data_IF_912185309226
#
_entry.id   IF_912185309226
#
_cell.length_a   1.000
_cell.length_b   1.000
_cell.length_c   1.000
_cell.angle_alpha   90.00
_cell.angle_beta   90.00
_cell.angle_gamma   90.00
#
_symmetry.space_group_name_H-M   'P 1'
#
loop_
_entity.id
_entity.type
_entity.pdbx_description
1 polymer ?
#
# COMPACT_ATOMS: atom_id res chain seq x y z
N UNK A 1 13.98 -11.20 45.20
CA UNK A 1 14.23 -12.58 45.04
C UNK A 1 13.13 -13.22 46.02
N UNK A 2 12.06 -13.63 45.50
CA UNK A 2 11.24 -14.69 45.86
C UNK A 2 10.90 -15.74 45.27
N UNK A 3 10.63 -16.78 46.30
CA UNK A 3 10.98 -18.35 46.25
C UNK A 3 10.29 -18.74 45.35
N UNK A 4 9.60 -18.80 44.25
CA UNK A 4 9.03 -19.15 43.23
C UNK A 4 9.47 -19.98 41.65
N UNK A 5 10.79 -18.99 41.63
CA UNK A 5 11.59 -19.47 40.39
C UNK A 5 12.49 -20.56 40.57
N UNK A 6 12.51 -21.99 41.45
CA UNK A 6 13.05 -22.79 42.00
C UNK A 6 13.10 -24.17 41.77
N UNK A 7 11.99 -24.10 41.36
CA UNK A 7 11.25 -25.91 41.02
C UNK A 7 10.86 -26.41 39.74
N UNK A 8 11.34 -25.69 38.85
CA UNK A 8 11.29 -26.48 37.23
C UNK A 8 12.94 -26.42 36.43
N UNK A 9 13.53 -26.26 37.08
CA UNK A 9 14.93 -26.35 37.02
C UNK A 9 15.96 -27.76 37.06
N UNK A 10 15.30 -28.62 37.95
CA UNK A 10 16.10 -30.18 37.87
C UNK A 10 15.34 -30.69 38.38
N UNK A 11 15.36 -31.53 37.09
CA UNK A 11 15.37 -33.08 37.18
C UNK A 11 15.09 -33.45 35.60
N UNK A 12 16.06 -33.35 34.70
CA UNK A 12 16.91 -34.55 35.46
C UNK A 12 18.15 -34.18 33.38
N UNK A 13 19.69 -33.90 34.17
CA UNK A 13 20.27 -33.94 32.99
C UNK A 13 21.22 -35.40 33.39
N UNK A 14 22.17 -35.83 32.02
CA UNK A 14 22.36 -36.81 31.73
C UNK A 14 22.00 -37.91 30.51
N UNK A 15 22.71 -38.37 29.89
CA UNK A 15 24.02 -38.36 28.76
C UNK A 15 24.04 -38.28 27.78
N UNK A 16 24.88 -38.01 27.28
CA UNK A 16 25.37 -38.23 25.44
C UNK A 16 25.64 -39.11 25.54
N UNK A 17 24.89 -39.82 23.75
CA UNK A 17 25.54 -41.19 23.10
C UNK A 17 24.73 -40.91 21.78
N UNK A 18 25.21 -40.86 20.69
CA UNK A 18 24.33 -40.95 19.64
C UNK A 18 23.35 -41.99 19.53
N UNK A 19 22.38 -41.51 18.13
CA UNK A 19 21.17 -42.32 17.70
C UNK A 19 19.67 -41.24 17.59
N UNK A 20 19.90 -41.44 16.32
CA UNK A 20 18.93 -40.83 15.36
C UNK A 20 17.41 -41.50 16.16
N UNK A 21 16.65 -40.57 16.59
CA UNK A 21 15.07 -40.92 17.15
C UNK A 21 14.25 -39.61 17.25
N UNK A 22 12.79 -39.93 17.29
CA UNK A 22 11.84 -39.19 16.56
C UNK A 22 11.47 -38.04 17.34
N UNK A 23 10.92 -36.89 16.64
CA UNK A 23 10.29 -36.13 17.16
C UNK A 23 8.94 -36.53 18.16
N UNK A 24 8.36 -35.78 18.75
CA UNK A 24 7.14 -36.21 19.60
C UNK A 24 5.88 -35.73 18.97
N UNK A 25 5.23 -36.51 18.45
CA UNK A 25 4.16 -36.58 17.65
C UNK A 25 2.67 -35.80 19.47
N UNK A 26 2.62 -34.88 19.31
CA UNK A 26 1.46 -34.20 20.43
C UNK A 26 -0.05 -34.80 19.74
N UNK A 27 -0.52 -35.18 20.56
CA UNK A 27 -1.64 -36.07 20.47
C UNK A 27 -2.73 -34.46 21.22
N UNK A 28 -3.46 -34.11 19.92
CA UNK A 28 -4.40 -33.14 19.91
C UNK A 28 -5.69 -33.80 20.35
N UNK A 29 -6.23 -33.14 20.69
CA UNK A 29 -7.74 -33.98 21.65
C UNK A 29 -8.85 -33.31 19.85
N UNK A 30 -9.45 -34.50 19.95
CA UNK A 30 -10.38 -34.34 18.46
C UNK A 30 -10.88 -33.22 18.39
N UNK A 31 -11.49 -33.06 19.45
CA UNK A 31 -12.68 -31.61 19.14
C UNK A 31 -12.10 -30.49 18.84
N UNK A 32 -10.89 -30.07 18.80
CA UNK A 32 -10.27 -28.94 18.23
C UNK A 32 -9.39 -29.36 17.56
N UNK A 33 -9.48 -29.96 16.67
CA UNK A 33 -8.68 -29.91 15.53
C UNK A 33 -9.62 -30.13 14.18
N UNK A 34 -9.35 -29.51 12.95
CA UNK A 34 -10.16 -29.61 12.10
C UNK A 34 -9.41 -29.40 10.33
N UNK A 35 -9.40 -30.44 9.96
CA UNK A 35 -8.93 -30.39 8.41
C UNK A 35 -9.45 -29.89 7.48
N UNK A 36 -8.96 -29.13 6.30
CA UNK A 36 -9.89 -28.51 5.32
C UNK A 36 -9.44 -29.21 4.43
N UNK A 37 -10.29 -29.76 3.20
CA UNK A 37 -9.50 -29.60 1.99
C UNK A 37 -9.26 -29.22 0.69
N UNK A 38 -8.44 -29.17 0.02
CA UNK A 38 -7.95 -28.04 -1.19
C UNK A 38 -8.79 -27.62 -2.06
N UNK A 39 -9.90 -28.68 -2.16
CA UNK A 39 -11.13 -28.02 -3.62
C UNK A 39 -12.28 -27.11 -2.49
N UNK A 40 -12.53 -26.40 -1.34
CA UNK A 40 -13.19 -25.90 -0.63
C UNK A 40 -12.33 -24.36 -0.37
N UNK A 41 -10.71 -24.68 -0.87
CA UNK A 41 -10.08 -22.89 -0.48
C UNK A 41 -10.03 -23.01 -2.00
N UNK A 42 -10.57 -22.75 -2.96
CA UNK A 42 -10.61 -22.16 -4.19
C UNK A 42 -10.77 -20.51 -4.41
N UNK A 43 -11.48 -20.30 -2.55
CA UNK A 43 -11.79 -18.75 -2.89
C UNK A 43 -10.97 -18.44 -1.10
N UNK A 44 -9.95 -18.51 -1.08
CA UNK A 44 -9.44 -18.42 0.47
C UNK A 44 -9.99 -17.44 1.49
N UNK A 45 -10.42 -16.38 1.11
CA UNK A 45 -10.79 -15.51 2.26
C UNK A 45 -12.43 -16.22 2.48
N UNK A 46 -13.34 -16.70 1.10
CA UNK A 46 -14.84 -16.46 1.76
C UNK A 46 -14.36 -18.16 2.84
N UNK A 47 -13.42 -19.18 2.60
CA UNK A 47 -13.09 -19.91 3.73
C UNK A 47 -12.91 -19.66 5.07
N UNK A 48 -11.52 -18.74 5.15
CA UNK A 48 -11.12 -18.03 6.08
C UNK A 48 -12.17 -17.17 7.05
N UNK A 49 -13.27 -16.31 6.30
CA UNK A 49 -14.04 -16.01 6.89
C UNK A 49 -15.20 -16.67 7.72
N UNK A 50 -15.50 -17.61 6.65
CA UNK A 50 -16.72 -18.71 7.61
C UNK A 50 -16.23 -19.89 8.77
N UNK A 51 -14.88 -20.12 8.25
CA UNK A 51 -14.48 -20.60 9.85
C UNK A 51 -14.34 -19.73 10.86
N UNK A 52 -13.84 -18.54 10.44
CA UNK A 52 -13.58 -17.18 11.66
C UNK A 52 -15.19 -17.19 12.05
N UNK A 53 -16.20 -17.56 11.83
CA UNK A 53 -17.63 -17.05 12.03
C UNK A 53 -18.14 -18.13 13.04
N UNK A 54 -17.22 -19.60 12.80
CA UNK A 54 -18.07 -20.49 13.44
C UNK A 54 -16.72 -21.23 14.06
N UNK A 55 -15.44 -21.06 14.47
CA UNK A 55 -14.57 -21.58 15.62
C UNK A 55 -14.73 -20.75 16.79
N UNK A 56 -14.29 -21.66 17.78
CA UNK A 56 -14.34 -21.30 19.05
C UNK A 56 -12.56 -20.18 18.82
N UNK A 57 -12.21 -19.64 19.74
CA UNK A 57 -10.87 -18.89 20.13
C UNK A 57 -10.17 -20.52 20.95
N UNK A 58 -8.80 -20.30 20.65
CA UNK A 58 -8.09 -21.44 20.69
C UNK A 58 -8.34 -22.94 20.21
N UNK A 59 -8.86 -22.60 18.83
CA UNK A 59 -9.35 -23.65 18.17
C UNK A 59 -8.04 -23.77 17.13
N UNK A 60 -7.36 -25.13 16.86
CA UNK A 60 -6.84 -25.68 15.35
C UNK A 60 -7.29 -25.94 14.32
N UNK A 61 -6.92 -25.68 13.24
CA UNK A 61 -7.39 -25.90 12.10
C UNK A 61 -6.13 -26.23 10.96
N UNK A 62 -6.16 -27.02 9.94
CA UNK A 62 -5.64 -27.49 8.91
C UNK A 62 -5.39 -27.05 7.94
N UNK A 63 -5.06 -26.16 7.24
CA UNK A 63 -5.42 -25.59 5.73
C UNK A 63 -4.56 -26.43 4.57
N UNK A 64 -4.84 -27.45 3.73
CA UNK A 64 -4.08 -27.75 2.97
C UNK A 64 -3.25 -26.49 2.06
N UNK A 65 -1.73 -26.72 1.47
CA UNK A 65 -1.28 -25.93 0.51
C UNK A 65 -1.31 -24.51 0.89
N UNK A 66 -0.96 -23.78 2.09
CA UNK A 66 -0.79 -22.59 2.19
C UNK A 66 -0.02 -21.73 1.15
N UNK A 67 -0.29 -20.75 0.40
CA UNK A 67 0.71 -19.83 0.11
C UNK A 67 1.27 -18.33 0.49
N UNK A 68 1.94 -17.63 0.78
CA UNK A 68 2.26 -16.64 1.79
C UNK A 68 1.25 -15.88 2.09
N UNK A 69 0.51 -15.96 0.56
CA UNK A 69 -1.00 -14.84 0.99
C UNK A 69 -1.51 -15.11 1.95
N UNK A 70 -1.95 -16.15 1.41
CA UNK A 70 -3.19 -16.98 2.50
C UNK A 70 -3.09 -16.94 3.68
N UNK A 71 -1.45 -17.28 4.08
CA UNK A 71 -1.26 -17.55 5.27
C UNK A 71 -1.46 -16.07 6.21
N UNK A 72 -0.94 -14.68 5.68
CA UNK A 72 -1.44 -13.30 5.68
C UNK A 72 -2.81 -13.43 5.56
N UNK A 73 -4.06 -13.86 4.69
CA UNK A 73 -5.20 -13.59 4.62
C UNK A 73 -5.95 -14.35 6.31
N UNK A 74 -5.53 -15.59 6.49
CA UNK A 74 -6.06 -16.43 7.61
C UNK A 74 -5.74 -15.97 8.82
N UNK A 75 -4.76 -14.96 9.09
CA UNK A 75 -4.34 -13.97 10.29
C UNK A 75 -4.98 -12.44 10.20
N UNK A 76 -5.78 -12.50 8.77
CA UNK A 76 -6.66 -11.28 9.35
C UNK A 76 -7.82 -11.74 9.87
N UNK A 77 -8.44 -13.08 9.92
CA UNK A 77 -9.11 -13.68 10.69
C UNK A 77 -8.55 -13.92 12.30
N UNK A 78 -7.40 -14.24 12.72
CA UNK A 78 -7.06 -14.30 13.48
C UNK A 78 -6.35 -15.81 14.04
N UNK A 79 -6.30 -16.37 12.62
CA UNK A 79 -5.81 -17.68 12.91
C UNK A 79 -3.73 -17.33 12.52
N UNK A 80 -3.05 -18.10 13.09
CA UNK A 80 -1.86 -17.87 13.39
C UNK A 80 -0.89 -19.14 13.52
N UNK A 81 -0.27 -19.57 12.25
CA UNK A 81 0.70 -20.55 11.86
C UNK A 81 1.35 -21.15 13.31
N UNK A 82 0.87 -22.43 13.55
CA UNK A 82 1.96 -23.28 14.48
C UNK A 82 2.85 -24.09 13.82
N UNK A 83 2.72 -24.69 12.65
CA UNK A 83 3.90 -25.31 11.69
C UNK A 83 3.28 -25.63 10.84
N UNK A 84 4.42 -26.04 9.59
CA UNK A 84 3.89 -26.48 8.26
C UNK A 84 4.06 -28.27 8.66
N UNK A 85 3.04 -28.51 7.80
CA UNK A 85 3.07 -30.11 7.18
C UNK A 85 3.61 -30.37 6.21
N UNK A 86 3.85 -31.43 5.86
CA UNK A 86 3.70 -32.12 4.47
C UNK A 86 2.61 -31.50 3.51
N UNK A 87 1.47 -32.13 3.97
CA UNK A 87 0.09 -31.46 2.97
C UNK A 87 -0.57 -30.15 3.36
N UNK A 88 0.13 -29.49 4.04
CA UNK A 88 -0.40 -28.02 4.63
C UNK A 88 -0.01 -27.09 5.76
N UNK A 89 -0.96 -26.82 6.21
CA UNK A 89 -0.37 -25.87 7.38
C UNK A 89 -1.29 -25.61 8.53
N UNK A 90 -0.71 -25.73 10.19
CA UNK A 90 -1.40 -25.80 10.84
C UNK A 90 -1.53 -24.50 11.51
N UNK A 91 -2.77 -24.04 11.78
CA UNK A 91 -3.26 -22.88 12.60
C UNK A 91 -3.93 -22.82 13.82
N UNK A 92 -3.28 -21.76 14.62
CA UNK A 92 -4.40 -21.66 16.08
C UNK A 92 -5.05 -20.38 15.63
N UNK A 93 -6.28 -20.73 16.36
CA UNK A 93 -7.56 -19.39 16.19
C UNK A 93 -7.50 -18.61 17.08
N UNK A 94 -7.38 -17.17 17.19
CA UNK A 94 -6.67 -16.63 18.36
C UNK A 94 -7.49 -14.98 17.83
N UNK A 95 -9.06 -14.76 17.62
CA UNK A 95 -8.85 -13.29 17.25
C UNK A 95 -9.03 -12.49 18.32
N UNK A 96 -8.84 -12.72 19.36
CA UNK A 96 -8.39 -11.44 20.40
C UNK A 96 -7.16 -11.13 20.43
N UNK A 97 -6.56 -11.58 19.55
CA UNK A 97 -5.03 -11.08 18.92
C UNK A 97 -4.87 -10.21 18.35
N UNK A 98 -6.16 -9.84 17.38
CA UNK A 98 -6.56 -8.85 15.99
C UNK A 98 -6.87 -8.01 17.13
N UNK A 99 -6.33 -6.84 17.85
CA UNK A 99 -6.83 -5.62 17.91
C UNK A 99 -6.82 -3.96 17.42
N UNK A 100 -6.14 -4.67 15.86
CA UNK A 100 -5.66 -3.26 14.64
C UNK A 100 -6.44 -2.20 15.10
N UNK A 101 -8.06 -2.05 14.79
CA UNK A 101 -9.41 -1.43 14.58
C UNK A 101 -9.17 -0.79 15.96
N UNK A 102 -8.93 -1.39 17.41
CA UNK A 102 -8.90 -0.92 18.57
C UNK A 102 -7.66 0.56 18.92
N UNK A 103 -6.45 -0.24 18.62
CA UNK A 103 -5.39 0.04 18.46
C UNK A 103 -5.41 1.91 17.73
N UNK A 104 -5.88 1.66 16.48
CA UNK A 104 -5.75 3.17 15.61
C UNK A 104 -7.32 3.73 16.08
N UNK A 105 -7.75 3.32 16.95
CA UNK A 105 -8.81 3.82 16.99
C UNK A 105 -8.25 5.04 18.67
N UNK A 106 -7.88 4.14 19.33
CA UNK A 106 -7.00 4.51 20.39
C UNK A 106 -5.85 5.66 20.41
N UNK A 107 -5.21 5.30 19.22
CA UNK A 107 -4.40 6.92 18.29
C UNK A 107 -4.84 7.74 17.54
N UNK A 108 -6.19 7.78 17.11
CA UNK A 108 -6.70 8.46 16.64
C UNK A 108 -7.45 9.51 17.81
N UNK A 109 -8.11 8.93 18.73
CA UNK A 109 -9.46 9.16 19.72
C UNK A 109 -8.63 10.38 20.91
N UNK A 110 -7.82 8.46 21.57
CA UNK A 110 -7.36 8.84 22.77
C UNK A 110 -5.76 9.14 22.99
N UNK A 111 -5.09 9.16 22.17
CA UNK A 111 -3.78 9.20 22.27
C UNK A 111 -3.32 10.80 22.37
N UNK A 112 -3.00 11.35 23.42
CA UNK A 112 -2.26 13.18 23.22
C UNK A 112 -1.85 13.48 22.16
N UNK A 113 -2.01 14.75 21.33
CA UNK A 113 -1.40 14.67 20.38
C UNK A 113 -1.19 16.47 20.61
N UNK A 114 0.03 16.83 19.97
CA UNK A 114 0.34 18.07 20.41
C UNK A 114 1.08 18.80 18.79
N UNK A 115 0.76 17.78 17.61
CA UNK A 115 0.88 17.92 16.31
C UNK A 115 -0.02 16.66 15.24
N UNK A 116 -0.44 17.28 14.21
CA UNK A 116 -1.31 16.08 13.60
C UNK A 116 -0.41 15.01 13.13
N UNK A 117 0.72 14.98 13.17
CA UNK A 117 1.77 13.81 13.20
C UNK A 117 1.39 12.39 13.12
N UNK A 118 0.71 11.90 14.24
CA UNK A 118 0.09 10.98 14.68
C UNK A 118 -0.93 10.42 13.58
N UNK A 119 -1.91 11.29 13.36
CA UNK A 119 -2.83 11.39 12.45
C UNK A 119 -2.08 11.04 10.93
N UNK A 120 -1.13 11.79 10.84
CA UNK A 120 -0.34 11.59 9.42
C UNK A 120 -0.04 10.32 9.09
N UNK A 121 0.72 10.01 10.12
CA UNK A 121 1.30 8.56 10.40
C UNK A 121 0.31 7.50 10.10
N UNK A 122 -0.63 7.70 10.64
CA UNK A 122 -1.45 6.57 10.57
C UNK A 122 -2.96 6.33 8.87
N UNK A 123 -2.62 7.85 8.71
CA UNK A 123 -3.36 8.48 7.44
C UNK A 123 -2.28 7.52 5.92
N UNK A 124 -1.17 7.68 5.76
CA UNK A 124 0.10 7.31 5.51
C UNK A 124 -0.36 6.01 5.27
N UNK A 125 -0.20 5.17 6.56
CA UNK A 125 0.09 3.30 6.37
C UNK A 125 -1.59 2.90 5.99
N UNK A 126 -2.67 3.59 6.07
CA UNK A 126 -3.89 2.84 5.59
C UNK A 126 -3.25 3.10 3.81
N UNK A 127 -3.52 4.32 3.95
CA UNK A 127 -3.07 4.71 1.88
C UNK A 127 -2.48 4.08 1.51
N UNK A 128 -1.22 3.91 2.00
CA UNK A 128 -0.47 3.09 1.15
C UNK A 128 -0.45 1.63 1.46
N UNK A 129 -1.12 0.83 2.13
CA UNK A 129 -1.64 -0.66 2.50
C UNK A 129 -2.99 -0.88 1.97
N UNK A 130 -3.77 0.37 1.05
CA UNK A 130 -4.85 0.26 0.58
C UNK A 130 -4.52 0.88 -1.03
N UNK A 131 -3.67 0.98 -1.11
CA UNK A 131 -3.48 1.48 -2.51
C UNK A 131 -2.56 0.24 -3.46
N UNK A 132 -2.15 1.30 -4.67
CA UNK A 132 -1.33 -0.15 -5.50
C UNK A 132 0.18 0.32 -4.62
N UNK A 133 0.80 0.68 -3.60
CA UNK A 133 2.04 0.89 -3.07
C UNK A 133 2.11 -0.51 -2.15
N UNK A 134 0.93 -0.72 -1.83
CA UNK A 134 0.82 -2.33 -0.76
C UNK A 134 2.01 -2.99 -1.23
N UNK A 135 2.46 -3.49 -2.82
CA UNK A 135 3.35 -4.01 -3.49
C UNK A 135 5.28 -4.06 -2.54
N UNK A 136 4.76 -2.88 -1.63
CA UNK A 136 6.17 -1.95 -1.34
C UNK A 136 6.28 -2.90 0.07
N UNK A 137 5.56 -3.39 0.68
CA UNK A 137 5.44 -3.82 2.15
C UNK A 137 6.00 -4.94 2.09
N UNK A 138 6.69 -5.32 2.66
CA UNK A 138 7.88 -6.21 3.20
C UNK A 138 7.34 -7.08 4.59
N UNK A 139 7.59 -8.02 4.49
CA UNK A 139 6.82 -9.44 5.71
C UNK A 139 8.39 -9.98 5.97
N UNK A 140 8.13 -10.36 7.81
CA UNK A 140 8.93 -10.84 8.41
C UNK A 140 8.76 -13.18 8.18
N UNK A 141 9.65 -13.31 6.70
CA UNK A 141 9.64 -14.45 6.41
C UNK A 141 10.17 -15.62 7.82
N UNK A 142 10.85 -14.91 8.79
CA UNK A 142 11.62 -16.28 9.78
C UNK A 142 11.06 -16.29 10.74
N UNK A 143 9.81 -15.25 11.10
CA UNK A 143 8.64 -15.06 12.14
C UNK A 143 6.99 -15.18 11.90
N UNK A 144 6.28 -15.93 11.32
CA UNK A 144 5.39 -16.71 10.69
C UNK A 144 4.75 -15.28 9.95
N UNK A 145 5.63 -14.55 9.52
CA UNK A 145 4.32 -13.07 9.25
C UNK A 145 4.18 -12.52 10.23
N UNK A 146 4.88 -12.54 10.77
CA UNK A 146 4.52 -11.77 12.71
C UNK A 146 4.24 -9.73 12.12
N UNK A 147 5.33 -9.41 11.58
CA UNK A 147 5.58 -7.85 11.47
C UNK A 147 5.40 -7.56 9.66
N UNK A 148 5.11 -6.58 9.53
CA UNK A 148 4.96 -5.88 8.35
C UNK A 148 6.02 -4.68 8.24
N UNK A 149 6.77 -4.51 7.50
CA UNK A 149 7.71 -3.31 7.56
C UNK A 149 7.25 -2.38 6.06
N UNK A 150 7.07 -0.82 6.27
CA UNK A 150 6.82 0.14 5.15
C UNK A 150 8.11 0.72 5.49
N UNK A 151 8.96 1.59 4.44
CA UNK A 151 10.13 1.98 4.24
C UNK A 151 9.54 3.21 4.38
N UNK A 152 10.51 4.22 5.26
CA UNK A 152 10.23 5.56 5.43
C UNK A 152 9.86 6.57 4.49
N UNK A 153 10.81 6.24 3.43
CA UNK A 153 10.96 6.57 2.24
C UNK A 153 9.44 7.20 1.50
N UNK A 154 8.59 6.24 1.61
CA UNK A 154 6.59 6.25 1.18
C UNK A 154 6.04 6.90 2.05
N UNK A 155 6.64 6.66 3.34
CA UNK A 155 5.42 7.05 4.72
C UNK A 155 6.08 9.10 3.90
N UNK A 156 7.41 9.19 4.33
CA UNK A 156 7.90 10.50 3.77
C UNK A 156 7.19 11.58 2.65
N UNK A 157 7.08 10.41 1.57
CA UNK A 157 6.40 10.73 0.47
C UNK A 157 5.00 11.56 0.64
N UNK A 158 4.23 10.59 1.51
CA UNK A 158 3.03 10.44 1.27
C UNK A 158 2.77 12.04 1.80
N UNK A 159 3.47 12.21 3.34
CA UNK A 159 3.37 13.34 4.20
C UNK A 159 3.63 14.66 3.45
N UNK A 160 4.57 14.74 2.45
CA UNK A 160 5.07 15.54 1.43
C UNK A 160 3.99 16.08 0.47
N UNK A 161 3.81 15.20 0.30
CA UNK A 161 1.57 15.24 -0.54
C UNK A 161 0.78 15.69 0.29
N UNK A 162 0.37 15.17 2.25
CA UNK A 162 -0.46 15.67 1.95
C UNK A 162 -0.54 17.31 3.18
N UNK A 163 1.07 17.04 3.41
CA UNK A 163 1.21 18.61 4.06
C UNK A 163 1.52 19.41 3.04
N UNK A 164 1.71 19.56 1.91
CA UNK A 164 1.77 20.69 1.05
C UNK A 164 0.34 21.54 0.47
N UNK A 165 -0.97 21.03 0.72
CA UNK A 165 -2.05 21.88 0.29
C UNK A 165 -2.62 22.28 1.94
N UNK A 166 -2.29 21.81 2.68
CA UNK A 166 -2.53 22.50 3.86
C UNK A 166 -1.04 23.91 4.36
N UNK A 167 -0.04 23.50 3.99
CA UNK A 167 0.76 24.52 3.91
C UNK A 167 0.64 25.85 3.15
N UNK A 168 0.64 25.59 1.99
CA UNK A 168 -0.21 26.47 1.24
C UNK A 168 -1.28 27.53 1.62
N UNK A 169 -2.21 26.54 2.06
CA UNK A 169 -3.93 27.23 2.64
C UNK A 169 -2.91 27.78 4.56
N UNK A 170 -1.87 27.97 4.86
CA UNK A 170 -2.01 28.49 6.19
C UNK A 170 -2.60 27.61 7.27
N UNK A 171 -2.95 26.34 7.12
CA UNK A 171 -3.61 25.57 8.17
C UNK A 171 -2.49 25.13 8.85
N UNK A 172 -2.57 25.76 10.34
CA UNK A 172 -1.60 24.89 11.27
C UNK A 172 -1.91 23.32 11.65
N UNK A 173 -0.75 22.93 11.76
CA UNK A 173 -0.34 21.56 12.36
C UNK A 173 0.12 21.11 13.13
N UNK A 174 1.06 22.33 13.96
CA UNK A 174 1.30 21.84 14.81
C UNK A 174 1.06 22.80 16.15
N UNK A 175 1.03 22.78 17.81
CA UNK A 175 1.25 23.93 18.82
C UNK A 175 2.13 25.03 18.87
N UNK A 176 3.82 24.19 18.29
CA UNK A 176 4.60 25.12 18.04
C UNK A 176 5.01 26.19 16.94
N UNK A 177 5.63 27.12 16.80
CA UNK A 177 5.58 28.25 15.50
C UNK A 177 5.58 27.66 14.32
N UNK A 178 6.42 26.61 14.22
CA UNK A 178 6.47 25.95 12.11
C UNK A 178 6.58 24.39 12.43
N UNK A 179 6.49 23.60 11.59
CA UNK A 179 6.81 22.25 11.20
C UNK A 179 8.48 22.44 11.66
N UNK A 180 9.24 20.81 12.04
CA UNK A 180 10.43 20.94 11.59
C UNK A 180 11.01 20.74 10.08
N UNK A 181 9.85 20.69 8.85
CA UNK A 181 10.24 20.22 7.30
C UNK A 181 9.77 21.38 7.24
N UNK A 182 8.76 22.46 7.66
CA UNK A 182 8.45 23.49 6.75
C UNK A 182 9.28 24.38 6.11
N UNK A 183 10.28 24.31 6.37
CA UNK A 183 11.18 25.41 5.58
C UNK A 183 11.58 24.92 4.27
N UNK A 184 12.01 23.67 4.37
CA UNK A 184 12.37 22.55 3.35
C UNK A 184 11.08 22.61 2.44
N UNK A 185 9.88 22.13 2.50
CA UNK A 185 8.44 22.06 2.23
C UNK A 185 8.31 23.67 1.39
N UNK A 186 8.36 24.50 1.89
CA UNK A 186 7.89 25.66 1.43
C UNK A 186 8.74 25.83 0.19
N UNK A 187 10.84 25.87 0.34
CA UNK A 187 11.36 25.76 -0.63
C UNK A 187 11.02 25.27 -2.00
N UNK A 188 10.80 24.12 -1.91
CA UNK A 188 10.23 22.92 -2.66
C UNK A 188 8.80 23.48 -3.59
N UNK A 189 8.11 24.15 -2.62
CA UNK A 189 6.79 24.77 -3.28
C UNK A 189 7.04 25.67 -4.36
N UNK A 190 8.09 26.57 -3.76
CA UNK A 190 8.67 27.82 -4.68
C UNK A 190 9.42 27.07 -6.25
N UNK A 191 9.84 26.42 -5.90
CA UNK A 191 10.83 25.64 -7.12
C UNK A 191 8.96 25.21 -8.00
N UNK A 192 8.60 24.89 -7.51
CA UNK A 192 7.60 23.88 -8.27
C UNK A 192 6.70 24.64 -9.20
N UNK A 193 6.21 25.69 -8.17
CA UNK A 193 5.05 27.01 -8.05
C UNK A 193 5.41 27.72 -9.41
N UNK A 194 7.03 27.74 -9.63
CA UNK A 194 7.83 28.33 -10.90
C UNK A 194 8.01 27.56 -12.22
N UNK A 195 7.64 26.62 -11.94
CA UNK A 195 7.91 25.13 -12.89
C UNK A 195 6.79 25.33 -13.50
N UNK A 196 5.55 24.88 -12.47
CA UNK A 196 3.96 24.89 -12.90
C UNK A 196 3.30 25.29 -11.94
N UNK A 197 2.56 26.53 -12.63
CA UNK A 197 1.76 27.19 -12.00
C UNK A 197 0.02 26.84 -11.69
N UNK A 198 0.01 25.83 -12.44
CA UNK A 198 -1.42 25.23 -12.67
C UNK A 198 -1.23 24.81 -11.52
N UNK A 199 -0.54 23.46 -11.39
CA UNK A 199 -0.80 22.47 -10.91
C UNK A 199 0.67 21.62 -10.20
N UNK A 200 1.71 22.66 -9.24
CA UNK A 200 2.76 22.28 -8.76
C UNK A 200 2.41 20.98 -7.91
N UNK A 201 2.15 20.85 -7.23
CA UNK A 201 1.88 19.42 -6.33
C UNK A 201 1.83 18.34 -7.04
N UNK A 202 1.07 18.31 -8.56
CA UNK A 202 1.30 17.14 -9.33
C UNK A 202 2.32 17.14 -10.38
N UNK A 203 3.05 17.86 -10.43
CA UNK A 203 4.48 18.10 -11.30
C UNK A 203 5.02 17.54 -10.14
N UNK A 204 5.45 18.03 -8.89
CA UNK A 204 6.53 17.01 -8.23
C UNK A 204 6.37 15.97 -8.15
N UNK A 205 4.76 15.12 -7.81
CA UNK A 205 5.02 14.09 -7.78
C UNK A 205 5.19 12.92 -9.04
N UNK A 206 5.07 13.58 -10.18
CA UNK A 206 5.76 12.70 -11.44
C UNK A 206 6.99 13.48 -11.65
N UNK A 207 8.34 14.09 -10.82
CA UNK A 207 9.30 14.33 -11.23
C UNK A 207 9.50 13.24 -10.41
N UNK A 208 8.99 13.15 -8.87
CA UNK A 208 9.84 12.63 -7.69
C UNK A 208 9.55 10.84 -8.09
N UNK A 209 8.26 10.50 -9.11
CA UNK A 209 8.47 8.83 -9.74
C UNK A 209 9.46 8.67 -10.35
N UNK A 210 9.81 9.56 -11.30
CA UNK A 210 10.63 9.72 -12.35
C UNK A 210 12.27 9.99 -11.98
N UNK A 211 12.33 10.32 -10.66
CA UNK A 211 13.29 10.37 -9.94
C UNK A 211 14.30 11.92 -10.95
N UNK A 212 15.05 11.90 -10.76
CA UNK A 212 16.07 13.28 -9.97
C UNK A 212 17.58 12.71 -10.48
N UNK A 213 18.23 13.73 -10.98
CA UNK A 213 19.51 13.53 -11.62
C UNK A 213 20.44 13.81 -10.15
N UNK A 214 21.69 13.09 -9.81
CA UNK A 214 21.88 13.70 -8.12
C UNK A 214 22.81 14.41 -8.11
N UNK A 215 22.81 15.65 -9.23
CA UNK A 215 23.37 16.85 -9.48
C UNK A 215 22.85 17.96 -9.54
N UNK A 216 21.38 17.59 -9.44
CA UNK A 216 20.49 18.75 -9.65
C UNK A 216 20.60 18.99 -8.95
N UNK A 217 20.01 20.43 -8.87
CA UNK A 217 19.59 21.40 -7.22
C UNK A 217 18.30 21.01 -7.07
N UNK A 218 17.35 20.55 -7.36
CA UNK A 218 16.22 20.42 -6.70
C UNK A 218 16.10 19.12 -6.11
N UNK A 219 17.50 17.70 -6.47
CA UNK A 219 17.71 16.75 -5.89
C UNK A 219 17.67 17.07 -4.29
N UNK A 220 18.71 17.81 -4.27
CA UNK A 220 19.22 18.32 -2.96
C UNK A 220 18.54 18.80 -1.80
N UNK A 221 17.20 19.54 -2.40
CA UNK A 221 16.35 20.28 -1.92
C UNK A 221 15.24 19.03 -1.39
N UNK A 222 15.09 17.98 -1.93
CA UNK A 222 14.33 16.90 -2.15
C UNK A 222 14.80 16.39 -1.13
N UNK A 223 16.43 15.97 -1.12
CA UNK A 223 16.90 15.12 -0.34
C UNK A 223 16.94 15.61 1.34
N UNK A 224 17.56 16.76 1.69
CA UNK A 224 17.10 17.59 2.95
C UNK A 224 15.35 17.11 3.30
N UNK A 225 14.66 17.78 2.64
CA UNK A 225 12.89 17.56 2.91
C UNK A 225 12.74 16.12 2.96
N UNK A 226 13.17 15.24 2.60
CA UNK A 226 13.08 13.85 2.82
C UNK A 226 12.97 13.26 4.22
N UNK A 227 14.53 13.11 4.55
CA UNK A 227 15.19 13.55 5.55
C UNK A 227 14.71 14.00 6.67
N UNK A 228 14.60 15.23 6.97
CA UNK A 228 13.67 16.53 7.58
C UNK A 228 12.43 15.43 8.44
N UNK A 229 11.52 15.37 7.03
CA UNK A 229 10.24 14.60 7.37
C UNK A 229 10.60 12.89 8.15
N UNK A 230 11.57 12.27 7.29
CA UNK A 230 11.93 10.81 7.96
C UNK A 230 12.17 11.11 9.55
N UNK A 231 13.11 12.00 9.76
CA UNK A 231 13.45 12.02 11.43
C UNK A 231 12.62 12.37 11.94
N UNK A 232 11.27 13.70 11.87
CA UNK A 232 10.61 14.30 12.22
C UNK A 232 9.03 12.75 12.71
N UNK A 233 8.93 12.31 11.91
CA UNK A 233 8.18 10.87 11.57
C UNK A 233 9.15 9.58 12.65
N UNK A 234 9.91 9.70 12.88
CA UNK A 234 11.14 8.46 13.67
C UNK A 234 10.90 8.81 15.07
N UNK A 235 11.60 10.22 15.14
CA UNK A 235 11.14 10.72 16.85
C UNK A 235 10.02 11.73 17.29
N UNK A 236 8.83 11.80 16.31
CA UNK A 236 7.58 11.49 16.88
C UNK A 236 6.83 10.58 16.73
N UNK A 237 5.67 10.84 15.79
CA UNK A 237 4.82 9.69 15.71
C UNK A 237 5.07 8.00 16.26
N UNK A 238 6.19 7.63 15.76
CA UNK A 238 6.39 6.52 15.51
C UNK A 238 7.20 5.94 17.09
N UNK A 239 7.95 6.77 18.00
CA UNK A 239 8.03 6.80 19.17
C UNK A 239 6.87 7.25 20.09
N UNK A 240 5.88 7.64 19.40
CA UNK A 240 4.41 7.87 20.37
C UNK A 240 3.68 7.70 20.39
N UNK A 241 3.00 6.88 19.27
CA UNK A 241 2.04 6.05 18.86
C UNK A 241 1.37 4.94 20.01
N UNK A 242 -0.04 4.97 20.27
CA UNK A 242 -0.58 4.02 21.01
C UNK A 242 0.38 3.38 21.67
N UNK A 243 0.39 1.67 22.26
CA UNK A 243 1.03 1.12 23.06
C UNK A 243 2.39 1.35 22.91
N UNK A 244 3.08 0.99 23.81
CA UNK A 244 4.78 0.31 23.26
C UNK A 244 4.59 -0.56 22.60
N UNK A 245 5.76 -0.41 21.44
CA UNK A 245 6.31 -1.33 20.92
C UNK A 245 5.05 -1.09 19.76
N UNK A 246 4.01 -0.63 19.41
CA UNK A 246 2.82 -0.64 18.48
C UNK A 246 4.07 -0.05 17.21
N UNK A 247 4.51 0.89 16.95
CA UNK A 247 5.57 0.82 15.78
C UNK A 247 6.81 1.14 16.03
N UNK A 248 8.00 0.48 15.19
CA UNK A 248 9.27 0.49 15.68
C UNK A 248 10.14 0.63 14.49
N UNK A 249 11.40 1.14 14.83
CA UNK A 249 11.80 1.61 13.53
C UNK A 249 12.85 0.12 13.49
N UNK A 250 13.39 -0.54 12.23
CA UNK A 250 13.43 -1.33 12.05
C UNK A 250 14.82 -1.23 10.99
N UNK A 251 15.77 -2.02 10.83
CA UNK A 251 16.63 -1.32 9.52
C UNK A 251 16.99 -3.04 8.66
N UNK A 252 16.06 -3.74 8.77
CA UNK A 252 15.71 -5.05 7.46
C UNK A 252 15.25 -4.54 6.80
N UNK A 253 15.33 -4.78 5.45
CA UNK A 253 14.81 -4.45 4.04
C UNK A 253 15.63 -3.17 3.36
N UNK A 254 16.57 -2.47 4.78
CA UNK A 254 17.13 -1.19 4.22
C UNK A 254 18.30 -1.68 3.29
N UNK A 255 18.25 -1.29 1.77
CA UNK A 255 18.88 -1.60 0.84
C UNK A 255 20.20 -0.88 0.42
N UNK A 256 20.43 0.18 1.49
CA UNK A 256 21.89 0.89 1.89
C UNK A 256 22.56 1.31 1.10
N UNK A 257 21.85 1.35 -0.37
CA UNK A 257 22.80 1.80 -1.43
C UNK A 257 22.14 2.52 -2.67
N UNK A 258 22.21 3.61 -2.67
CA UNK A 258 21.65 4.39 -3.93
C UNK A 258 22.56 4.07 -5.06
N UNK A 259 22.68 3.30 -6.02
CA UNK A 259 23.18 2.96 -6.91
C UNK A 259 22.43 3.12 -8.44
N UNK A 260 21.86 3.68 -8.72
CA UNK A 260 21.98 4.57 -10.01
C UNK A 260 21.78 6.00 -10.35
N UNK A 261 22.27 6.48 -11.82
CA UNK A 261 22.47 7.78 -12.36
C UNK A 261 21.44 9.14 -12.28
N UNK A 262 19.97 8.06 -11.59
CA UNK A 262 18.98 8.77 -11.32
C UNK A 262 18.74 8.45 -9.85
N UNK A 263 17.89 9.35 -9.42
CA UNK A 263 17.30 8.92 -7.59
C UNK A 263 15.84 9.34 -7.90
N UNK A 264 14.98 7.91 -7.67
CA UNK A 264 13.30 7.98 -7.82
C UNK A 264 12.69 7.83 -6.18
N UNK A 265 11.47 7.60 -6.07
CA UNK A 265 10.74 7.05 -4.96
C UNK A 265 11.23 5.65 -5.22
N UNK A 266 11.78 4.90 -5.66
CA UNK A 266 12.03 3.40 -5.12
C UNK A 266 13.43 3.63 -4.64
N UNK A 267 14.27 4.46 -5.05
CA UNK A 267 15.06 4.68 -4.01
C UNK A 267 15.62 5.25 -2.95
N UNK A 268 14.42 6.48 -2.51
CA UNK A 268 14.36 6.70 -1.56
C UNK A 268 13.92 6.11 -0.64
N UNK A 269 12.47 5.46 -0.93
CA UNK A 269 11.74 4.35 -0.26
C UNK A 269 13.05 3.12 0.26
N UNK A 270 13.73 2.59 -0.76
CA UNK A 270 14.61 1.53 -0.39
C UNK A 270 15.64 1.99 0.70
N UNK A 271 16.13 3.25 0.36
CA UNK A 271 17.21 3.17 1.36
C UNK A 271 17.27 4.45 2.50
N UNK A 272 15.87 4.83 3.26
CA UNK A 272 15.52 4.64 4.89
C UNK A 272 14.93 3.36 5.25
N UNK A 273 15.43 3.11 6.95
CA UNK A 273 14.90 2.32 7.71
C UNK A 273 13.13 2.49 7.06
N UNK A 274 12.93 0.99 7.73
CA UNK A 274 11.26 0.53 7.91
C UNK A 274 10.72 0.80 8.80
N UNK A 275 9.41 1.18 9.02
CA UNK A 275 8.40 1.49 10.06
C UNK A 275 7.95 -0.20 9.99
N UNK A 276 8.19 -1.15 11.35
CA UNK A 276 7.63 -2.35 11.36
C UNK A 276 6.38 -2.01 12.67
N UNK A 277 5.29 -3.35 12.28
CA UNK A 277 4.21 -3.12 12.66
C UNK A 277 3.81 -4.54 13.25
N UNK A 278 2.83 -4.82 13.63
CA UNK A 278 2.05 -6.29 13.74
C UNK A 278 1.75 -6.35 12.16
N UNK A 279 1.26 -6.89 12.03
CA UNK A 279 0.63 -7.53 11.21
C UNK A 279 -1.35 -7.67 10.87
N UNK A 280 -1.56 -7.86 11.71
CA UNK A 280 -2.69 -7.32 12.55
C UNK A 280 -3.38 -6.19 11.97
N UNK A 281 -2.36 -5.38 12.44
CA UNK A 281 -3.33 -4.29 11.99
C UNK A 281 -2.78 -3.86 10.47
N UNK A 282 -1.85 -4.01 9.97
CA UNK A 282 -1.93 -4.20 8.70
C UNK A 282 -3.36 -4.64 7.21
N UNK A 283 -4.14 -5.75 7.92
CA UNK A 283 -5.34 -6.29 7.96
C UNK A 283 -6.66 -5.50 8.13
N UNK A 284 -6.28 -5.16 9.07
CA UNK A 284 -7.51 -3.75 9.34
C UNK A 284 -7.27 -2.76 8.44
N UNK A 285 -6.22 -2.38 8.26
CA UNK A 285 -5.71 -1.18 7.43
C UNK A 285 -6.58 -1.27 6.01
N UNK A 286 -5.83 -2.47 5.61
CA UNK A 286 -6.05 -3.04 4.15
C UNK A 286 -7.34 -3.13 3.89
N UNK A 287 -8.54 -3.95 5.23
CA UNK A 287 -9.85 -4.14 4.96
C UNK A 287 -10.68 -3.05 4.95
N UNK A 288 -10.53 -2.28 5.59
CA UNK A 288 -11.10 -1.33 6.15
C UNK A 288 -10.50 0.28 5.56
N UNK A 289 -9.64 0.08 4.74
CA UNK A 289 -8.95 1.58 4.64
C UNK A 289 -9.59 2.71 3.94
N UNK A 290 -10.68 2.25 2.87
CA UNK A 290 -10.80 3.42 2.56
C UNK A 290 -12.25 4.27 3.43
N UNK A 291 -12.58 3.48 4.43
CA UNK A 291 -13.73 4.40 5.22
C UNK A 291 -12.42 4.77 6.39
N UNK A 292 -11.62 3.89 6.86
CA UNK A 292 -10.57 4.76 7.50
C UNK A 292 -9.76 5.87 7.03
N UNK A 293 -9.42 5.70 5.72
CA UNK A 293 -9.03 7.03 5.53
C UNK A 293 -9.66 8.54 5.32
N UNK A 294 -11.01 8.06 5.18
CA UNK A 294 -11.87 9.09 5.54
C UNK A 294 -12.26 9.58 6.97
N UNK A 295 -12.41 8.25 8.04
CA UNK A 295 -12.53 8.60 9.68
C UNK A 295 -11.22 9.74 9.95
N UNK A 296 -10.02 9.14 9.31
CA UNK A 296 -8.92 9.79 9.63
C UNK A 296 -8.76 11.35 9.46
N UNK A 297 -9.16 11.53 7.79
CA UNK A 297 -9.05 12.82 7.42
C UNK A 297 -9.99 13.45 8.41
N UNK A 298 -11.50 13.20 8.41
CA UNK A 298 -12.17 14.11 9.48
C UNK A 298 -11.62 14.14 10.76
N UNK A 299 -10.78 13.51 11.18
CA UNK A 299 -10.16 13.37 12.57
C UNK A 299 -8.88 14.58 12.53
N UNK A 300 -8.01 14.65 11.35
CA UNK A 300 -7.46 15.58 10.91
C UNK A 300 -7.61 16.99 10.97
N UNK A 301 -8.77 17.04 10.31
CA UNK A 301 -9.60 18.46 10.38
C UNK A 301 -10.04 18.75 12.21
N UNK A 302 -10.37 18.09 12.66
CA UNK A 302 -10.61 18.21 13.47
C UNK A 302 -9.19 18.63 14.48
N UNK A 303 -8.00 18.02 14.78
CA UNK A 303 -7.49 18.85 15.21
C UNK A 303 -6.45 19.89 14.54
N UNK A 304 -6.69 19.80 13.38
CA UNK A 304 -6.37 21.89 12.76
C UNK A 304 -7.30 22.56 13.42
N UNK A 305 -8.37 22.25 13.34
CA UNK A 305 -9.46 23.44 14.03
C UNK A 305 -9.05 23.61 15.81
N UNK A 306 -8.80 22.57 16.40
CA UNK A 306 -8.24 22.38 17.94
C UNK A 306 -7.30 23.43 17.84
N UNK A 307 -6.18 23.12 17.08
CA UNK A 307 -4.54 23.83 16.93
C UNK A 307 -4.72 25.54 16.56
N UNK A 308 -6.15 25.61 16.05
CA UNK A 308 -6.59 27.09 15.33
C UNK A 308 -7.35 27.87 16.20
N UNK A 309 -7.70 27.19 17.05
CA UNK A 309 -8.83 28.21 17.88
C UNK A 309 -8.97 29.22 17.49
N UNK A 310 -8.07 30.52 17.72
CA UNK A 310 -7.80 31.79 17.57
C UNK A 310 -7.91 32.37 16.40
N UNK A 311 -8.07 31.33 15.03
CA UNK A 311 -8.17 32.15 13.77
C UNK A 311 -9.88 31.75 13.16
N UNK A 312 -10.63 31.15 14.30
CA UNK A 312 -12.18 30.88 13.52
C UNK A 312 -12.21 30.06 12.74
N UNK A 313 -11.29 28.93 11.74
CA UNK A 313 -11.61 28.57 10.75
C UNK A 313 -12.23 26.93 11.55
N UNK A 314 -12.85 26.43 10.59
CA UNK A 314 -14.15 25.81 10.81
C UNK A 314 -13.91 24.02 10.14
N UNK A 315 -14.60 23.06 10.33
CA UNK A 315 -14.12 21.65 9.79
C UNK A 315 -14.29 21.91 8.40
N UNK A 316 -15.30 22.16 7.77
CA UNK A 316 -15.37 21.95 6.51
C UNK A 316 -14.78 23.34 5.36
N UNK A 317 -13.82 24.04 5.89
CA UNK A 317 -12.89 24.78 5.22
C UNK A 317 -11.77 24.08 5.23
N UNK A 318 -11.75 23.08 6.07
CA UNK A 318 -10.03 22.42 6.08
C UNK A 318 -10.29 21.49 5.25
N UNK A 319 -11.77 20.25 5.45
CA UNK A 319 -11.72 19.06 5.06
C UNK A 319 -11.42 18.96 3.51
N UNK A 320 -11.29 19.92 2.90
CA UNK A 320 -11.11 20.08 1.12
C UNK A 320 -9.12 19.73 0.90
N UNK A 321 -8.87 20.11 1.86
CA UNK A 321 -7.15 20.60 1.77
C UNK A 321 -6.96 18.47 2.10
N UNK A 322 -7.69 18.23 3.02
CA UNK A 322 -7.71 16.65 3.49
C UNK A 322 -7.63 15.74 2.53
N UNK A 323 -8.47 15.73 1.92
CA UNK A 323 -8.62 14.95 0.86
C UNK A 323 -8.06 15.49 -1.32
N UNK A 324 -6.83 15.32 -0.86
CA UNK A 324 -5.56 15.95 -1.86
C UNK A 324 -5.51 15.47 -3.07
N UNK A 325 -5.92 14.10 -2.81
CA UNK A 325 -6.85 13.06 -4.31
C UNK A 325 -7.87 13.77 -5.00
N UNK A 326 -8.79 14.63 -4.64
CA UNK A 326 -9.73 15.16 -5.60
C UNK A 326 -9.07 16.12 -6.51
N UNK A 327 -7.83 16.61 -6.37
CA UNK A 327 -7.57 17.84 -7.19
C UNK A 327 -6.48 17.68 -7.98
N UNK A 328 -5.97 16.28 -8.47
CA UNK A 328 -5.78 16.28 -9.58
C UNK A 328 -6.55 15.73 -10.86
N UNK A 329 -6.36 16.75 -11.75
CA UNK A 329 -6.98 16.56 -13.09
C UNK A 329 -6.34 15.48 -13.91
N UNK A 330 -7.18 14.88 -14.60
CA UNK A 330 -7.18 13.03 -15.33
C UNK A 330 -6.41 13.66 -16.12
N UNK A 331 -4.80 13.32 -16.15
CA UNK A 331 -4.06 13.92 -16.89
C UNK A 331 -4.65 12.63 -18.38
N UNK A 332 -5.41 12.64 -18.89
CA UNK A 332 -5.60 11.96 -20.11
C UNK A 332 -4.90 12.79 -21.13
N UNK A 333 -4.88 14.02 -21.44
CA UNK A 333 -4.02 14.61 -22.15
C UNK A 333 -2.90 14.06 -23.16
N UNK A 334 -1.79 13.65 -22.04
CA UNK A 334 -0.67 13.05 -22.19
C UNK A 334 -0.45 11.94 -23.13
N UNK A 335 -1.26 11.06 -22.00
CA UNK A 335 -2.01 9.52 -22.97
C UNK A 335 -2.44 9.70 -24.06
N UNK A 336 -3.54 10.34 -24.44
CA UNK A 336 -3.74 10.71 -25.99
C UNK A 336 -3.24 11.28 -26.73
N UNK A 337 -1.57 12.11 -26.57
CA UNK A 337 -0.91 12.37 -27.33
C UNK A 337 -0.19 11.51 -27.66
N UNK A 338 0.21 10.97 -26.98
CA UNK A 338 1.01 9.02 -26.76
C UNK A 338 0.06 8.18 -27.90
N UNK A 339 -1.15 8.38 -27.79
CA UNK A 339 -1.69 6.79 -28.61
C UNK A 339 -1.95 7.58 -30.24
N UNK A 340 -1.64 9.34 -30.14
CA UNK A 340 -1.43 9.72 -31.77
C UNK A 340 -0.21 9.52 -31.83
N UNK A 341 0.85 9.75 -31.10
CA UNK A 341 2.52 9.51 -31.28
C UNK A 341 2.22 7.76 -32.15
N UNK A 342 1.59 6.31 -31.80
CA UNK A 342 1.27 5.07 -31.96
C UNK A 342 0.66 5.23 -33.27
N UNK A 343 -0.30 6.06 -33.34
CA UNK A 343 -0.67 5.91 -34.93
C UNK A 343 -0.20 6.37 -35.76
N UNK A 344 0.93 7.46 -35.77
CA UNK A 344 1.28 8.22 -36.75
C UNK A 344 2.73 7.00 -37.15
N UNK A 345 2.91 6.49 -36.04
CA UNK A 345 4.05 4.86 -36.55
C UNK A 345 3.58 3.86 -37.16
N UNK A 346 2.06 4.23 -38.04
CA UNK A 346 1.65 3.02 -38.56
C UNK A 346 1.23 1.67 -38.33
N UNK A 347 0.73 2.21 -36.67
CA UNK A 347 0.69 0.92 -35.55
C UNK A 347 -0.64 0.86 -35.59
N UNK A 348 -2.26 -0.44 -35.64
CA UNK A 348 -3.10 -0.08 -35.03
C UNK A 348 -3.54 -0.58 -33.47
N UNK A 349 -4.08 0.29 -33.09
CA UNK A 349 -4.56 1.01 -31.64
C UNK A 349 -5.99 -0.34 -31.42
N UNK A 350 -6.18 -1.04 -30.78
CA UNK A 350 -7.62 -1.72 -30.57
C UNK A 350 -8.04 -1.09 -28.84
N UNK A 351 -9.59 -1.24 -29.03
CA UNK A 351 -10.19 -1.23 -27.61
C UNK A 351 -9.64 -2.45 -27.02
N UNK A 352 -9.10 -1.97 -25.61
CA UNK A 352 -8.21 -3.09 -24.71
C UNK A 352 -9.49 -4.30 -24.71
N UNK A 353 -10.45 -3.67 -24.07
CA UNK A 353 -11.99 -4.66 -24.08
C UNK A 353 -12.80 -5.28 -24.92
N UNK A 354 -13.28 -4.26 -25.75
CA UNK A 354 -13.88 -4.94 -26.56
C UNK A 354 -12.99 -5.86 -27.92
N UNK A 355 -12.16 -5.20 -28.23
CA UNK A 355 -11.10 -5.51 -29.61
C UNK A 355 -11.37 -5.26 -30.82
N UNK A 356 -12.06 -4.21 -30.72
CA UNK A 356 -12.70 -3.56 -31.73
C UNK A 356 -11.50 -2.55 -32.39
N UNK A 357 -11.21 -2.43 -33.53
CA UNK A 357 -10.45 -0.98 -33.75
C UNK A 357 -11.08 0.16 -33.69
N UNK A 358 -9.77 1.44 -32.94
CA UNK A 358 -10.63 2.21 -32.43
C UNK A 358 -10.40 3.36 -34.00
N UNK A 359 -12.07 4.30 -33.35
CA UNK A 359 -12.55 5.33 -34.53
C UNK A 359 -10.98 6.78 -34.10
N UNK A 360 -11.86 7.21 -34.92
CA UNK A 360 -10.74 8.88 -34.59
C UNK A 360 -11.23 9.67 -33.64
N UNK A 361 -12.41 8.86 -32.21
CA UNK A 361 -13.29 9.40 -31.59
C UNK A 361 -12.86 8.17 -30.35
N UNK A 362 -12.03 8.14 -29.46
CA UNK A 362 -11.88 7.12 -28.65
C UNK A 362 -11.52 7.56 -27.15
N UNK A 363 -12.14 6.94 -26.27
CA UNK A 363 -11.53 7.27 -24.85
C UNK A 363 -10.32 7.00 -24.45
N UNK A 364 -9.47 7.35 -23.41
CA UNK A 364 -8.90 6.50 -22.50
C UNK A 364 -9.42 6.26 -20.99
N UNK A 365 -9.27 5.29 -21.00
CA UNK A 365 -9.56 4.54 -19.80
C UNK A 365 -8.94 3.93 -18.82
N UNK A 366 -9.26 3.94 -17.18
CA UNK A 366 -8.15 3.59 -16.45
C UNK A 366 -8.71 2.12 -15.76
N UNK A 367 -8.00 1.47 -16.38
CA UNK A 367 -7.96 0.14 -16.39
C UNK A 367 -8.12 -0.41 -14.71
N UNK A 368 -7.33 0.49 -13.88
CA UNK A 368 -7.89 0.52 -12.24
C UNK A 368 -8.90 1.78 -11.89
N UNK A 369 -10.21 2.12 -11.24
CA UNK A 369 -10.57 3.09 -11.34
C UNK A 369 -9.75 4.34 -10.53
N UNK A 370 -9.69 5.61 -11.04
CA UNK A 370 -8.97 6.26 -11.36
C UNK A 370 -9.39 7.06 -9.43
N UNK A 371 -11.04 7.06 -9.47
CA UNK A 371 -11.57 7.31 -8.07
C UNK A 371 -11.29 6.52 -6.64
N UNK A 372 -10.52 5.64 -7.05
CA UNK A 372 -9.90 4.72 -5.83
C UNK A 372 -8.35 5.08 -6.13
N UNK A 373 -7.68 4.94 -6.86
CA UNK A 373 -5.99 5.01 -6.80
C UNK A 373 -5.38 6.12 -7.43
N UNK A 374 -6.35 7.01 -7.44
CA UNK A 374 -5.37 8.26 -8.19
C UNK A 374 -4.19 7.89 -9.03
N UNK A 375 -4.48 6.91 -9.74
CA UNK A 375 -3.23 6.69 -10.33
C UNK A 375 -3.05 6.92 -12.14
N UNK A 376 -2.52 8.17 -12.38
CA UNK A 376 -2.75 8.08 -13.79
C UNK A 376 -1.25 7.57 -14.73
N UNK A 377 -0.89 6.83 -14.17
CA UNK A 377 0.93 5.76 -15.00
C UNK A 377 -0.16 5.44 -16.24
N UNK A 378 1.47 5.48 -16.99
CA UNK A 378 1.22 4.90 -18.29
C UNK A 378 0.49 3.10 -18.43
N UNK A 379 1.12 2.60 -17.69
CA UNK A 379 0.13 1.26 -17.91
C UNK A 379 -1.46 0.75 -17.09
N UNK A 380 -1.54 2.22 -16.47
CA UNK A 380 -3.06 1.97 -16.02
C UNK A 380 -4.11 2.86 -17.39
N UNK A 381 -4.05 3.69 -18.18
CA UNK A 381 -4.15 4.69 -18.88
C UNK A 381 -4.56 3.82 -20.58
N UNK A 382 -5.74 3.18 -20.91
CA UNK A 382 -5.78 2.34 -22.09
C UNK A 382 -6.88 2.58 -22.94
N UNK A 383 -6.73 2.34 -23.94
CA UNK A 383 -7.44 2.74 -25.10
C UNK A 383 -9.16 2.54 -24.78
N UNK A 384 -9.93 2.82 -25.15
CA UNK A 384 -11.74 2.13 -25.25
C UNK A 384 -12.39 2.97 -26.19
N UNK A 385 -13.31 2.14 -26.20
CA UNK A 385 -14.29 2.65 -27.76
C UNK A 385 -15.15 3.68 -26.43
N UNK A 386 -15.78 4.55 -26.42
CA UNK A 386 -16.31 5.48 -25.61
C UNK A 386 -18.14 4.76 -24.83
N UNK A 387 -18.15 3.90 -26.22
CA UNK A 387 -19.66 3.11 -25.15
C UNK A 387 -19.26 1.97 -24.27
N UNK A 388 -17.98 1.27 -24.68
CA UNK A 388 -17.76 0.24 -23.87
C UNK A 388 -17.04 1.10 -22.40
N UNK A 389 -16.29 2.08 -22.77
CA UNK A 389 -15.48 2.96 -21.52
C UNK A 389 -16.90 3.19 -20.38
N UNK A 390 -18.62 3.53 -20.85
CA UNK A 390 -19.21 4.34 -20.23
C UNK A 390 -19.91 3.44 -19.42
N UNK A 391 -19.86 2.43 -20.07
CA UNK A 391 -20.37 1.03 -19.22
C UNK A 391 -19.32 0.92 -18.55
N UNK A 392 -18.13 0.32 -18.11
CA UNK A 392 -17.44 0.56 -17.56
C UNK A 392 -17.66 1.57 -16.53
N UNK A 393 -17.31 2.83 -16.27
CA UNK A 393 -17.22 3.52 -15.56
C UNK A 393 -16.21 3.13 -14.59
N UNK A 394 -16.45 3.68 -12.99
CA UNK A 394 -15.36 3.28 -12.01
C UNK A 394 -15.71 1.87 -11.04
N UNK A 395 -16.37 1.08 -12.66
CA UNK A 395 -16.72 -0.63 -12.02
C UNK A 395 -15.39 -0.91 -12.08
N UNK A 396 -15.05 -2.19 -11.25
CA UNK A 396 -14.22 -2.77 -11.22
C UNK A 396 -14.06 -3.49 -12.19
N UNK A 397 -13.09 -4.30 -13.21
CA UNK A 397 -12.50 -5.31 -14.20
C UNK A 397 -12.62 -6.52 -13.88
N UNK A 398 -13.23 -7.69 -13.95
CA UNK A 398 -13.05 -9.21 -13.52
C UNK A 398 -12.54 -9.90 -14.09
N UNK A 399 -11.95 -10.49 -13.64
CA UNK A 399 -10.57 -11.43 -14.20
C UNK A 399 -10.76 -12.07 -15.35
N UNK A 400 -11.99 -12.30 -15.83
CA UNK A 400 -12.36 -13.28 -17.19
C UNK A 400 -11.65 -12.06 -18.17
N UNK A 401 -12.62 -11.13 -17.87
CA UNK A 401 -12.15 -9.60 -19.26
C UNK A 401 -10.76 -9.31 -18.86
N UNK A 402 -10.27 -9.49 -17.84
CA UNK A 402 -9.10 -9.11 -17.69
C UNK A 402 -8.13 -9.98 -18.48
N UNK A 403 -8.11 -11.24 -18.57
CA UNK A 403 -7.78 -12.31 -19.00
C UNK A 403 -8.29 -12.62 -20.53
N UNK A 404 -9.59 -11.86 -21.13
CA UNK A 404 -9.56 -11.74 -22.58
C UNK A 404 -9.03 -10.69 -23.20
N UNK A 405 -8.59 -9.94 -22.33
CA UNK A 405 -8.05 -8.57 -22.56
C UNK A 405 -6.50 -8.42 -22.76
N UNK A 406 -6.16 -9.72 -22.21
CA UNK A 406 -4.94 -10.18 -21.50
C UNK A 406 -3.37 -9.34 -22.80
N UNK A 407 -3.71 -10.41 -24.53
CA UNK A 407 -2.91 -10.53 -25.28
C UNK A 407 -3.09 -8.85 -26.00
N UNK A 408 -3.90 -7.98 -25.96
CA UNK A 408 -3.96 -6.79 -26.06
C UNK A 408 -3.44 -5.61 -25.06
N UNK A 409 -3.79 -5.92 -24.05
CA UNK A 409 -2.51 -5.32 -23.00
C UNK A 409 -1.42 -5.54 -23.15
N UNK A 410 -0.91 -6.37 -23.42
CA UNK A 410 0.39 -6.58 -23.53
C UNK A 410 0.97 -6.01 -24.60
N UNK A 411 0.43 -6.20 -26.35
CA UNK A 411 0.32 -5.53 -27.10
C UNK A 411 0.65 -3.67 -26.74
N UNK A 412 -0.35 -3.52 -26.30
CA UNK A 412 -0.28 -2.09 -25.77
C UNK A 412 0.62 -0.94 -25.24
N UNK A 413 1.01 -2.12 -23.79
CA UNK A 413 1.74 -1.73 -22.75
C UNK A 413 3.45 -1.74 -24.09
N UNK A 414 3.71 -2.78 -24.99
CA UNK A 414 4.63 -2.55 -25.32
C UNK A 414 4.96 -1.65 -26.43
N UNK A 415 3.94 -0.64 -27.37
CA UNK A 415 3.30 -0.29 -28.02
C UNK A 415 3.32 1.63 -26.89
N UNK A 416 3.45 1.42 -26.18
CA UNK A 416 3.16 2.58 -24.77
C UNK A 416 5.09 2.81 -24.57
N UNK A 417 5.70 1.68 -24.17
CA UNK A 417 7.07 2.04 -23.51
C UNK A 417 7.85 1.68 -25.27
N UNK A 418 7.67 1.53 -26.45
CA UNK A 418 8.39 1.90 -27.37
C UNK A 418 8.67 3.38 -27.65
N UNK A 419 7.37 4.04 -27.61
CA UNK A 419 7.05 5.60 -27.25
C UNK A 419 7.50 6.33 -26.48
N UNK A 420 7.35 6.05 -24.67
CA UNK A 420 7.55 6.61 -23.94
C UNK A 420 8.48 5.34 -22.72
N UNK A 421 9.70 5.55 -23.77
CA UNK A 421 10.36 4.05 -22.29
C UNK A 421 11.06 4.86 -21.04
N UNK A 422 11.30 6.07 -21.24
CA UNK A 422 11.78 6.33 -19.84
C UNK A 422 10.29 6.57 -18.42
N UNK A 423 9.89 6.98 -18.82
CA UNK A 423 8.41 7.43 -17.82
C UNK A 423 7.76 6.01 -17.94
N UNK A 424 7.42 5.20 -18.71
CA UNK A 424 6.74 3.75 -18.46
C UNK A 424 7.73 2.57 -17.64
N UNK A 425 8.96 2.79 -17.90
CA UNK A 425 9.79 2.49 -16.63
C UNK A 425 9.80 2.50 -15.73
N UNK A 426 10.03 3.63 -15.01
CA UNK A 426 10.03 4.87 -14.45
C UNK A 426 9.07 4.45 -13.48
N UNK A 427 7.71 4.51 -13.86
CA UNK A 427 6.19 3.96 -13.36
C UNK A 427 5.94 2.64 -13.01
N UNK A 428 6.23 1.23 -13.40
CA UNK A 428 6.50 0.13 -13.11
C UNK A 428 7.23 -0.02 -12.51
N UNK A 429 8.36 0.67 -12.10
CA UNK A 429 9.24 0.49 -10.97
C UNK A 429 8.78 0.86 -9.72
N UNK A 430 8.17 1.80 -9.63
CA UNK A 430 7.92 3.18 -8.95
C UNK A 430 6.87 2.98 -8.22
N UNK A 431 5.74 2.37 -8.88
CA UNK A 431 4.26 1.99 -8.64
C UNK A 431 4.19 0.65 -8.18
N UNK A 432 4.80 -0.54 -9.74
CA UNK A 432 4.32 -1.90 -9.42
C UNK A 432 5.56 -2.91 -8.68
N UNK A 433 6.60 -1.68 -8.37
CA UNK A 433 8.17 -2.55 -8.06
C UNK A 433 8.67 -3.63 -8.94
N UNK A 434 7.98 -3.07 -10.64
CA UNK A 434 8.38 -3.91 -11.70
C UNK A 434 9.48 -3.70 -12.15
N UNK A 435 10.79 -4.52 -12.10
CA UNK A 435 12.11 -4.41 -13.00
C UNK A 435 11.34 -4.50 -14.76
N UNK A 436 11.19 -2.79 -15.50
CA UNK A 436 11.17 -3.30 -17.15
C UNK A 436 11.88 -4.10 -17.78
N UNK A 437 13.20 -4.23 -17.22
CA UNK A 437 13.94 -4.66 -17.92
C UNK A 437 14.22 -6.13 -17.67
N UNK A 438 13.43 -6.96 -16.99
CA UNK A 438 13.34 -8.56 -16.95
C UNK A 438 12.19 -8.81 -18.32
N UNK A 439 12.50 -9.76 -18.95
CA UNK A 439 11.64 -10.54 -19.73
C UNK A 439 10.19 -11.02 -19.68
N UNK A 440 9.95 -10.44 -18.39
CA UNK A 440 8.61 -11.10 -17.96
C UNK A 440 8.25 -10.45 -17.16
N UNK A 441 8.11 -8.68 -17.85
CA UNK A 441 7.25 -7.80 -16.84
C UNK A 441 6.02 -7.55 -17.06
N UNK A 442 5.76 -7.61 -18.49
CA UNK A 442 4.27 -7.43 -18.85
C UNK A 442 3.19 -8.87 -17.83
N UNK A 443 3.82 -9.83 -17.79
CA UNK A 443 3.00 -10.78 -16.74
C UNK A 443 3.29 -10.65 -15.62
N UNK A 444 3.81 -10.04 -14.94
CA UNK A 444 4.12 -9.31 -13.26
C UNK A 444 3.17 -8.37 -13.35
N UNK A 445 3.34 -7.29 -14.40
CA UNK A 445 2.39 -6.06 -14.55
C UNK A 445 0.75 -6.46 -14.18
N UNK A 446 0.55 -7.72 -15.47
CA UNK A 446 -0.64 -7.93 -15.67
C UNK A 446 -0.87 -8.85 -13.87
N UNK A 447 -0.01 -9.43 -13.72
CA UNK A 447 -0.52 -10.32 -11.98
C UNK A 447 -0.93 -9.40 -11.23
N UNK A 448 0.24 -8.04 -10.93
CA UNK A 448 -0.19 -7.04 -9.75
C UNK A 448 -1.93 -6.79 -9.94
N UNK A 449 -1.94 -6.33 -11.57
CA UNK A 449 -3.17 -5.43 -11.69
C UNK A 449 -4.51 -6.67 -11.44
N UNK A 450 -4.30 -7.43 -11.78
CA UNK A 450 -4.95 -8.41 -11.61
C UNK A 450 -5.65 -8.99 -10.10
N UNK A 451 -4.27 -9.05 -9.28
CA UNK A 451 -4.83 -8.81 -7.64
C UNK A 451 -5.16 -7.90 -7.16
N UNK A 452 -4.57 -6.29 -7.75
CA UNK A 452 -5.08 -5.13 -6.72
C UNK A 452 -6.67 -5.08 -7.30
N UNK A 453 -7.14 -5.72 -8.83
CA UNK A 453 -8.66 -5.82 -9.11
C UNK A 453 -9.18 -6.48 -8.02
N UNK A 454 -8.65 -7.86 -8.00
CA UNK A 454 -9.52 -9.13 -7.25
C UNK A 454 -9.65 -8.78 -5.77
N UNK A 455 -8.30 -7.95 -4.87
CA UNK A 455 -8.66 -7.26 -3.54
C UNK A 455 -9.16 -6.36 -3.05
N UNK A 456 -9.57 -5.15 -4.17
CA UNK A 456 -10.35 -3.80 -4.17
C UNK A 456 -11.44 -4.36 -4.26
N UNK A 457 -11.96 -5.04 -5.30
CA UNK A 457 -13.88 -5.76 -5.63
C UNK A 457 -13.63 -6.18 -4.38
N UNK A 458 -13.04 -6.89 -3.74
CA UNK A 458 -13.38 -7.33 -2.07
C UNK A 458 -13.64 -6.60 -0.90
N UNK A 459 -12.62 -5.75 -0.60
CA UNK A 459 -12.77 -5.27 0.58
C UNK A 459 -13.56 -4.21 0.42
N UNK A 460 -13.26 -3.07 -0.65
CA UNK A 460 -14.10 -1.88 -1.33
C UNK A 460 -15.40 -2.12 -1.68
N UNK A 461 -16.48 -3.57 -1.74
CA UNK A 461 -17.58 -3.56 -2.11
C UNK A 461 -17.48 -3.16 -4.07
N UNK A 462 -16.73 -2.98 -4.39
CA UNK A 462 -16.84 -2.10 -5.92
C UNK A 462 -17.88 -2.88 -6.71
N UNK A 463 -19.24 -2.84 -7.38
CA UNK A 463 -19.20 -3.28 -8.86
C UNK A 463 -18.65 -3.56 -9.50
N UNK A 464 -18.49 -5.11 -9.93
CA UNK A 464 -17.57 -5.80 -10.53
C UNK A 464 -18.36 -5.45 -12.13
N UNK A 465 -17.20 -5.36 -13.63
CA UNK A 465 -17.94 -4.97 -14.79
C UNK A 465 -17.28 -6.80 -15.48
N UNK A 466 -18.31 -7.06 -16.66
CA UNK A 466 -17.67 -8.08 -17.38
C UNK A 466 -18.06 -7.61 -18.73
N UNK A 467 -16.90 -7.44 -19.72
CA UNK A 467 -17.22 -7.08 -20.99
C UNK A 467 -18.34 -8.18 -21.29
N UNK A 468 -19.30 -7.38 -22.32
CA UNK A 468 -20.51 -8.37 -23.37
C UNK A 468 -20.40 -7.78 -24.02
N UNK A 469 -19.80 -8.47 -25.50
CA UNK A 469 -19.67 -7.74 -26.69
C UNK A 469 -21.30 -7.27 -27.39
#
# INVERSE_FOLDING_TARGET
>A
MNEYSRRLFLKSGMSLLCGVSALPTISYAEERFMSIPKAQFQNGITTAAHYASTLKEGSFIEFSDTDAQSRIMLRAYGFYLVNQTENGAVFHFSPSRNQGIETIGGILYDDSKVATYKIALLKALVDITSGLENERIHYDTENAQDYAYIPYGLIAFKWVVYYWPLVEASIRQISSPKMSFEDELLELQDIYTKINKVNPLAQFQQDFIAGYKPDSPIYDVVRRLMRSVVTTIKDGPVEHSGAKNTFETSDRFNSGRLTQTKRSLSDFAGCMKCVRFKTGLLFEMQMFGSMMSDAIAVQWGNECVRLQKKQNRNLAEILPYLFVDAFEERNQNEARNLIKEILQHGEKVFCIYSGKPLPKKYDMDHLLPYAIFFNNDLWNLVPSLPTVNNKKSNKIITLDTLDESKSRLFAFWNQTRSVAEEQFCSELEATLQIDPLKSNWEQKTFSVVSKQAELTAQFRGLPRWTYTP
#
